data_IF_807734575008
#
_entry.id   IF_807734575008
#
_cell.length_a   1.000
_cell.length_b   1.000
_cell.length_c   1.000
_cell.angle_alpha   90.00
_cell.angle_beta   90.00
_cell.angle_gamma   90.00
#
_symmetry.space_group_name_H-M   'P 1'
#
loop_
_entity.id
_entity.type
_entity.pdbx_description
1 polymer ?
#
# COMPACT_ATOMS: atom_id res chain seq x y z
N UNK A 1 -23.00 10.41 2.82
CA UNK A 1 -21.61 10.26 3.19
C UNK A 1 -21.42 8.63 3.79
N UNK A 2 -20.81 7.93 2.85
CA UNK A 2 -20.48 6.41 3.20
C UNK A 2 -19.80 5.84 3.92
N UNK A 3 -20.01 5.76 5.23
CA UNK A 3 -18.86 5.40 6.27
C UNK A 3 -19.22 3.49 5.81
N UNK A 4 -17.11 3.24 5.55
CA UNK A 4 -16.97 1.91 5.18
C UNK A 4 -17.43 1.36 6.46
N UNK A 5 -18.57 0.41 5.96
CA UNK A 5 -18.91 -0.65 6.80
C UNK A 5 -18.38 -1.24 7.88
N UNK A 6 -18.24 -1.27 9.52
CA UNK A 6 -16.85 -2.28 10.24
C UNK A 6 -16.88 -3.74 9.43
N UNK A 7 -15.94 -4.28 9.65
CA UNK A 7 -15.90 -5.72 9.33
C UNK A 7 -16.42 -6.44 10.64
N UNK A 8 -17.36 -7.42 10.27
CA UNK A 8 -18.61 -7.80 11.35
C UNK A 8 -16.94 -8.67 11.75
N UNK A 9 -17.28 -8.49 13.26
CA UNK A 9 -16.27 -9.55 14.41
C UNK A 9 -17.30 -9.98 14.80
N UNK A 10 -16.95 -11.42 14.12
CA UNK A 10 -17.82 -13.15 15.38
C UNK A 10 -17.71 -13.59 16.26
N UNK A 11 -16.58 -13.21 16.69
CA UNK A 11 -15.62 -13.75 18.00
C UNK A 11 -14.96 -12.60 18.55
N UNK A 12 -14.28 -12.79 19.55
CA UNK A 12 -13.79 -12.06 20.41
C UNK A 12 -12.18 -12.99 20.62
N UNK A 13 -11.00 -12.20 19.77
CA UNK A 13 -9.91 -13.01 19.88
C UNK A 13 -8.72 -12.72 20.78
N UNK A 14 -9.82 -12.52 22.11
CA UNK A 14 -8.70 -12.95 23.58
C UNK A 14 -9.75 -14.21 23.50
N UNK A 15 -11.10 -14.38 23.91
CA UNK A 15 -11.26 -15.65 24.93
C UNK A 15 -12.76 -16.32 23.94
N UNK A 16 -12.34 -15.74 22.30
CA UNK A 16 -13.59 -16.81 21.86
C UNK A 16 -15.22 -16.48 21.71
N UNK A 17 -15.51 -15.60 23.14
CA UNK A 17 -16.95 -15.33 23.34
C UNK A 17 -17.51 -14.83 21.70
N UNK A 18 -18.48 -15.11 21.52
CA UNK A 18 -19.56 -14.85 20.32
C UNK A 18 -20.27 -12.99 20.83
N UNK A 19 -20.25 -13.31 22.16
CA UNK A 19 -21.07 -11.77 22.76
C UNK A 19 -20.21 -10.47 22.31
N UNK A 20 -20.36 -10.39 21.44
CA UNK A 20 -19.74 -8.95 21.24
C UNK A 20 -20.34 -7.81 20.67
N UNK A 21 -20.21 -6.56 21.46
CA UNK A 21 -20.94 -5.41 21.15
C UNK A 21 -20.43 -4.31 20.35
N UNK A 22 -21.11 -3.54 19.77
CA UNK A 22 -20.55 -2.54 18.94
C UNK A 22 -21.18 -1.21 19.56
N UNK A 23 -19.95 -0.31 20.72
CA UNK A 23 -20.42 0.11 21.46
C UNK A 23 -19.26 1.74 21.90
N UNK A 24 -19.90 2.49 21.82
CA UNK A 24 -18.22 3.79 22.50
C UNK A 24 -18.28 3.14 23.86
N UNK A 25 -16.78 2.67 24.35
CA UNK A 25 -16.25 2.45 25.63
C UNK A 25 -16.14 3.70 26.52
N UNK A 26 -15.71 3.94 27.35
CA UNK A 26 -15.57 4.75 28.72
C UNK A 26 -14.31 5.32 28.27
N UNK A 27 -14.56 6.72 28.29
CA UNK A 27 -13.64 7.73 27.37
C UNK A 27 -12.89 7.41 26.39
N UNK A 28 -13.79 6.83 25.02
CA UNK A 28 -13.27 6.55 23.72
C UNK A 28 -14.45 8.19 23.41
N UNK A 29 -13.79 8.03 21.70
CA UNK A 29 -15.52 9.01 21.10
C UNK A 29 -16.04 8.36 19.77
N UNK A 30 -15.47 6.99 19.59
CA UNK A 30 -16.02 6.06 18.69
C UNK A 30 -16.61 4.60 18.81
N UNK A 31 -17.21 4.13 18.06
CA UNK A 31 -17.82 2.66 18.93
C UNK A 31 -16.67 1.92 18.14
N UNK A 32 -16.27 0.92 19.25
CA UNK A 32 -15.58 -0.32 19.03
C UNK A 32 -15.98 -1.47 19.08
N UNK A 33 -15.65 -2.84 19.09
CA UNK A 33 -16.25 -3.86 19.46
C UNK A 33 -15.40 -4.35 20.96
N UNK A 34 -16.46 -4.36 21.75
CA UNK A 34 -15.93 -4.86 23.06
C UNK A 34 -17.30 -6.04 22.79
N UNK A 35 -16.17 -6.94 24.23
CA UNK A 35 -16.51 -8.64 24.26
C UNK A 35 -17.01 -7.84 25.74
N UNK A 36 -18.37 -8.74 25.20
CA UNK A 36 -19.32 -8.64 26.65
C UNK A 36 -19.25 -9.56 27.94
N UNK A 37 -17.79 -10.54 27.47
CA UNK A 37 -17.76 -11.63 28.22
C UNK A 37 -16.05 -11.47 29.02
N UNK A 38 -15.50 -11.11 28.46
CA UNK A 38 -14.06 -10.66 28.66
C UNK A 38 -13.42 -9.24 29.05
N UNK A 39 -14.74 -8.27 28.52
CA UNK A 39 -14.29 -6.66 28.46
C UNK A 39 -13.35 -6.04 27.80
N UNK A 40 -12.33 -6.67 26.65
CA UNK A 40 -12.03 -6.59 25.35
C UNK A 40 -12.24 -5.45 25.28
N UNK A 41 -11.54 -4.58 24.47
CA UNK A 41 -11.92 -3.48 23.92
C UNK A 41 -10.97 -3.67 22.26
N UNK A 42 -11.45 -3.70 21.37
CA UNK A 42 -10.63 -4.28 20.09
C UNK A 42 -10.64 -3.29 19.28
N UNK A 43 -9.61 -2.95 19.27
CA UNK A 43 -8.94 -1.51 18.39
C UNK A 43 -9.03 -2.01 16.89
N UNK A 44 -9.10 -1.61 15.97
CA UNK A 44 -8.77 -1.48 14.51
C UNK A 44 -8.08 -0.45 13.99
N UNK A 45 -7.03 -0.27 13.00
CA UNK A 45 -6.37 0.55 12.73
C UNK A 45 -6.07 0.42 11.12
N UNK A 46 -5.70 1.44 10.59
CA UNK A 46 -6.13 1.25 9.02
C UNK A 46 -4.70 0.44 8.49
N UNK A 47 -4.79 -0.95 7.82
CA UNK A 47 -3.91 -1.26 7.11
C UNK A 47 -2.47 -0.15 6.58
N UNK A 48 -1.48 -0.83 7.12
CA UNK A 48 -0.01 -0.18 6.19
C UNK A 48 0.22 -1.24 5.08
N UNK A 49 0.38 -0.91 3.73
CA UNK A 49 1.29 -1.04 2.65
C UNK A 49 2.32 -0.80 2.17
N UNK A 50 3.34 -1.30 2.41
CA UNK A 50 4.73 -0.90 1.70
C UNK A 50 5.15 -1.40 0.76
N UNK A 51 5.82 -0.66 -0.13
CA UNK A 51 6.28 -0.76 -1.28
C UNK A 51 7.14 0.12 -2.35
N UNK A 52 7.95 -0.71 -2.74
CA UNK A 52 9.01 0.42 -3.96
C UNK A 52 9.08 0.15 -5.10
N UNK A 53 9.18 1.13 -5.79
CA UNK A 53 9.34 1.32 -7.31
C UNK A 53 11.12 1.34 -7.32
N UNK A 54 11.41 0.16 -8.52
CA UNK A 54 12.96 -0.06 -8.68
C UNK A 54 13.36 0.87 -9.54
N UNK A 55 14.18 1.17 -9.69
CA UNK A 55 14.56 2.42 -11.09
C UNK A 55 15.54 1.32 -11.60
N UNK A 56 16.26 1.28 -12.67
CA UNK A 56 16.99 1.01 -13.29
C UNK A 56 17.44 1.95 -14.41
N UNK A 57 18.47 2.93 -14.30
CA UNK A 57 18.40 3.56 -15.65
C UNK A 57 17.40 4.72 -15.70
N UNK A 58 16.67 5.22 -16.85
CA UNK A 58 15.59 5.54 -17.49
C UNK A 58 14.27 4.41 -17.09
N UNK A 59 14.19 3.31 -16.40
CA UNK A 59 13.35 3.26 -16.68
C UNK A 59 12.73 2.26 -14.84
N UNK A 60 11.53 1.86 -15.19
CA UNK A 60 10.68 2.04 -13.63
C UNK A 60 10.16 0.44 -13.74
N UNK A 61 10.40 -0.66 -12.62
CA UNK A 61 10.02 -1.94 -13.22
C UNK A 61 8.57 -1.84 -12.58
N UNK A 62 7.68 -3.02 -13.34
CA UNK A 62 6.60 -2.97 -12.95
C UNK A 62 6.31 -4.09 -12.62
N UNK A 63 4.86 -5.01 -11.73
CA UNK A 63 4.90 -6.49 -11.62
C UNK A 63 3.84 -6.63 -12.18
N UNK A 64 2.69 -7.32 -13.30
CA UNK A 64 1.38 -7.82 -13.90
C UNK A 64 1.01 -8.98 -12.39
N UNK A 65 -0.17 -8.37 -12.05
CA UNK A 65 -0.51 -9.18 -10.81
C UNK A 65 -1.26 -10.50 -10.80
N UNK A 66 -0.61 -11.77 -10.67
CA UNK A 66 -1.25 -12.95 -10.32
C UNK A 66 -2.52 -13.24 -9.50
N UNK A 67 -2.43 -12.29 -8.63
CA UNK A 67 -3.75 -12.57 -7.75
C UNK A 67 -5.06 -11.37 -7.86
N UNK A 68 -6.30 -11.87 -7.03
CA UNK A 68 -7.15 -10.68 -7.26
C UNK A 68 -6.30 -9.91 -5.91
N UNK A 69 -7.42 -8.90 -5.55
CA UNK A 69 -8.40 -8.15 -6.36
C UNK A 69 -7.40 -7.46 -7.75
N UNK A 70 -7.64 -7.16 -8.96
CA UNK A 70 -7.35 -6.91 -10.00
C UNK A 70 -5.55 -7.73 -10.76
N UNK A 71 -6.66 -8.79 -11.05
CA UNK A 71 -5.65 -9.73 -11.73
C UNK A 71 -5.35 -9.10 -12.83
N UNK A 72 -4.16 -9.49 -13.75
CA UNK A 72 -3.77 -9.20 -15.13
C UNK A 72 -3.64 -7.67 -15.08
N UNK A 73 -3.62 -6.90 -13.69
CA UNK A 73 -3.20 -5.37 -14.17
C UNK A 73 -1.54 -5.79 -13.32
N UNK A 74 -0.73 -3.90 -14.01
CA UNK A 74 0.25 -3.65 -13.48
C UNK A 74 0.62 -2.70 -12.42
N UNK A 75 0.81 -2.96 -11.39
CA UNK A 75 1.62 -2.78 -9.94
C UNK A 75 3.19 -2.37 -9.86
N UNK A 76 3.44 -1.48 -8.59
CA UNK A 76 4.51 -1.12 -8.57
C UNK A 76 4.63 -2.35 -6.77
N UNK A 77 5.56 -3.13 -7.10
CA UNK A 77 5.63 -4.78 -6.28
C UNK A 77 5.33 -3.49 -4.68
N UNK A 78 4.25 -4.44 -3.64
CA UNK A 78 3.98 -3.83 -2.39
C UNK A 78 2.73 -4.62 -1.88
N UNK A 79 2.88 -4.81 -0.32
CA UNK A 79 2.16 -5.49 0.00
C UNK A 79 1.90 -5.21 1.56
N UNK A 80 0.51 -6.05 2.33
CA UNK A 80 0.87 -5.83 3.87
C UNK A 80 2.72 -5.68 4.64
N UNK A 81 2.59 -4.17 5.46
CA UNK A 81 3.44 -4.37 6.44
C UNK A 81 3.22 -5.65 7.17
N UNK A 82 4.37 -6.28 7.49
CA UNK A 82 4.55 -7.31 8.62
C UNK A 82 4.41 -7.07 10.05
N UNK A 83 3.93 -7.92 11.00
CA UNK A 83 4.48 -7.36 12.45
C UNK A 83 6.08 -7.95 12.57
N UNK A 84 6.70 -6.72 13.27
CA UNK A 84 8.23 -7.34 13.48
C UNK A 84 8.81 -6.80 12.44
N UNK A 85 8.68 -6.36 11.26
CA UNK A 85 9.31 -6.04 9.99
C UNK A 85 9.58 -4.12 9.99
N UNK A 86 10.46 -3.69 9.85
CA UNK A 86 10.46 -1.91 9.24
C UNK A 86 10.23 -1.53 8.27
N UNK A 87 9.28 -0.33 7.76
CA UNK A 87 8.74 0.01 6.32
C UNK A 87 9.39 -0.42 5.22
N UNK A 88 10.86 -0.30 5.27
CA UNK A 88 11.64 -0.43 4.08
C UNK A 88 11.79 -1.96 4.38
N UNK A 89 11.97 -2.94 5.32
CA UNK A 89 12.19 -4.05 4.81
C UNK A 89 11.18 -4.87 4.22
N UNK A 90 9.93 -4.31 4.48
CA UNK A 90 8.42 -4.59 4.21
C UNK A 90 8.65 -4.40 2.61
N UNK A 91 8.96 -3.23 2.36
CA UNK A 91 9.04 -2.69 0.51
C UNK A 91 9.76 -3.93 0.27
N UNK A 92 11.21 -4.06 0.39
CA UNK A 92 11.93 -5.04 0.39
C UNK A 92 11.48 -6.27 -0.20
N UNK A 93 11.44 -7.10 0.75
CA UNK A 93 10.77 -8.53 0.55
C UNK A 93 9.27 -8.34 -0.23
N UNK A 94 8.58 -7.18 -0.56
CA UNK A 94 7.89 -7.26 -1.24
C UNK A 94 8.45 -7.44 -2.65
N UNK A 95 9.27 -6.56 -3.24
CA UNK A 95 9.90 -6.56 -4.85
C UNK A 95 10.87 -7.87 -4.60
N UNK A 96 11.45 -8.39 -3.63
CA UNK A 96 11.76 -9.74 -3.55
C UNK A 96 10.86 -10.77 -3.99
N UNK A 97 9.51 -10.72 -3.18
CA UNK A 97 8.52 -11.98 -3.07
C UNK A 97 8.10 -12.05 -4.84
N UNK A 98 7.48 -10.35 -5.27
CA UNK A 98 7.13 -10.02 -6.88
C UNK A 98 7.52 -10.02 -7.96
N UNK A 99 8.71 -9.96 -7.94
CA UNK A 99 9.86 -9.45 -8.79
C UNK A 99 11.33 -10.31 -8.63
N UNK A 100 11.05 -10.96 -8.16
CA UNK A 100 12.57 -11.61 -7.41
C UNK A 100 13.89 -10.55 -7.36
N UNK A 101 13.81 -9.38 -7.27
CA UNK A 101 14.56 -8.28 -7.76
C UNK A 101 15.31 -7.84 -6.27
N UNK A 102 16.07 -7.19 -6.19
CA UNK A 102 17.38 -6.53 -5.41
C UNK A 102 17.30 -5.14 -5.24
N UNK A 103 16.88 -4.86 -4.21
CA UNK A 103 17.15 -3.01 -4.56
C UNK A 103 17.45 -2.21 -3.54
N UNK A 104 18.52 -1.50 -3.46
CA UNK A 104 18.83 -0.26 -2.60
C UNK A 104 17.83 0.43 -2.60
N UNK A 105 17.14 0.91 -1.76
CA UNK A 105 16.52 2.03 -0.81
C UNK A 105 17.14 3.39 -1.38
N UNK A 106 16.60 4.44 -1.80
CA UNK A 106 16.81 5.78 -1.86
C UNK A 106 15.95 6.33 -1.08
N UNK A 107 14.73 6.70 -1.03
CA UNK A 107 14.11 7.50 -0.02
C UNK A 107 12.28 7.61 -0.79
N UNK A 108 11.73 7.53 0.47
CA UNK A 108 10.38 7.61 0.53
C UNK A 108 10.00 8.43 -0.31
N UNK A 109 8.76 8.47 -1.50
CA UNK A 109 8.48 8.99 -2.60
C UNK A 109 7.03 9.51 -1.88
N UNK A 110 5.93 8.57 -1.66
CA UNK A 110 4.49 8.44 -0.92
C UNK A 110 4.55 8.36 -0.44
N UNK A 111 3.38 8.83 0.81
CA UNK A 111 2.10 8.85 1.41
C UNK A 111 1.31 8.61 1.23
N UNK A 112 0.04 7.91 0.70
CA UNK A 112 -1.27 7.52 -0.17
C UNK A 112 -2.06 7.24 0.85
N UNK A 113 -3.14 7.86 0.87
CA UNK A 113 -4.51 7.17 2.05
C UNK A 113 -5.34 6.95 1.35
N UNK A 114 -6.20 6.02 1.53
CA UNK A 114 -6.99 5.37 1.41
C UNK A 114 -8.34 5.55 2.15
N UNK A 115 -8.99 6.12 2.84
CA UNK A 115 -10.03 6.08 3.87
C UNK A 115 -11.03 5.20 3.98
N UNK A 116 -11.41 5.09 2.59
CA UNK A 116 -13.07 4.49 2.15
C UNK A 116 -12.29 2.44 2.63
N UNK A 117 -11.05 2.29 2.67
CA UNK A 117 -11.05 0.84 2.61
C UNK A 117 -9.85 0.70 4.00
N UNK A 118 -9.61 1.83 4.38
CA UNK A 118 -8.84 1.67 5.98
C UNK A 118 -7.13 1.13 5.19
N UNK A 119 -6.45 1.99 4.48
CA UNK A 119 -4.98 1.50 4.17
C UNK A 119 -4.43 2.78 3.87
N UNK A 120 -2.98 3.05 4.11
CA UNK A 120 -2.41 3.87 4.15
C UNK A 120 -1.30 2.90 3.13
N UNK A 121 -0.45 3.81 2.21
CA UNK A 121 0.56 3.47 1.33
C UNK A 121 1.78 4.41 1.79
N UNK A 122 2.68 3.47 2.11
CA UNK A 122 4.61 3.98 2.15
C UNK A 122 5.07 3.19 0.74
N UNK A 123 5.01 4.13 -0.20
CA UNK A 123 5.86 3.62 -1.15
C UNK A 123 7.26 4.47 -1.36
N UNK A 124 8.31 3.42 -1.92
CA UNK A 124 10.09 4.55 -1.77
C UNK A 124 10.21 4.17 -3.02
N UNK A 125 11.51 4.57 -3.25
CA UNK A 125 11.72 5.05 -4.75
C UNK A 125 13.64 4.61 -4.63
N UNK A 126 14.12 3.08 -5.28
CA UNK A 126 15.12 2.50 -4.88
C UNK A 126 15.96 1.96 -6.31
N UNK A 127 17.17 2.37 -5.97
CA UNK A 127 18.22 1.20 -7.46
C UNK A 127 18.11 -0.16 -7.43
N UNK A 128 17.45 -0.82 -8.70
CA UNK A 128 17.57 -1.51 -8.86
C UNK A 128 19.02 -2.48 -8.90
N UNK A 129 19.51 -3.68 -8.12
CA UNK A 129 20.70 -4.09 -8.58
C UNK A 129 20.98 -4.58 -9.40
N UNK A 130 22.16 -4.41 -9.97
CA UNK A 130 22.57 -4.92 -11.40
C UNK A 130 21.84 -5.02 -12.02
N UNK A 131 20.35 -4.50 -12.51
CA UNK A 131 19.57 -4.65 -13.20
C UNK A 131 18.83 -5.46 -13.52
N UNK A 132 19.13 -6.97 -12.41
CA UNK A 132 18.34 -8.29 -12.32
C UNK A 132 17.20 -7.90 -11.83
N UNK A 133 16.08 -9.29 -12.39
CA UNK A 133 15.00 -8.88 -11.87
C UNK A 133 14.00 -10.44 -12.24
N UNK A 134 13.09 -10.56 -11.82
CA UNK A 134 12.52 -11.99 -12.34
C UNK A 134 11.26 -12.02 -12.49
N UNK A 135 10.10 -12.99 -12.13
CA UNK A 135 8.77 -13.06 -11.76
C UNK A 135 8.98 -14.29 -10.28
N UNK A 136 8.01 -13.12 -9.02
CA UNK A 136 7.83 -13.84 -8.04
C UNK A 136 6.20 -14.89 -8.56
N UNK A 137 6.32 -15.44 -7.67
CA UNK A 137 4.61 -16.54 -7.66
C UNK A 137 3.53 -15.71 -7.76
N UNK A 138 3.44 -14.01 -7.18
CA UNK A 138 2.38 -13.41 -7.31
C UNK A 138 2.23 -12.34 -8.07
N UNK A 139 3.23 -12.85 -9.37
CA UNK A 139 3.37 -12.01 -10.31
C UNK A 139 3.05 -12.51 -11.72
N UNK A 140 2.37 -12.37 -13.01
CA UNK A 140 2.38 -13.17 -14.50
C UNK A 140 3.58 -12.65 -15.19
N UNK A 141 3.77 -11.56 -14.85
CA UNK A 141 5.31 -11.01 -16.01
C UNK A 141 5.59 -9.53 -14.68
N UNK A 142 6.99 -9.37 -14.97
CA UNK A 142 7.77 -8.24 -14.71
C UNK A 142 8.71 -7.60 -15.79
N UNK A 143 8.23 -6.10 -16.02
CA UNK A 143 9.04 -5.16 -17.03
C UNK A 143 9.58 -4.36 -16.54
N UNK A 144 10.66 -3.78 -17.58
CA UNK A 144 11.22 -2.39 -17.23
C UNK A 144 10.61 -1.37 -18.03
N UNK A 145 9.61 -0.25 -17.83
CA UNK A 145 9.26 1.12 -18.50
C UNK A 145 9.34 2.07 -18.34
N UNK A 146 9.54 2.51 -19.45
CA UNK A 146 9.90 4.32 -19.96
C UNK A 146 8.86 5.09 -19.52
N UNK A 147 8.92 6.16 -19.01
CA UNK A 147 7.66 6.66 -18.50
C UNK A 147 6.58 6.71 -19.99
N UNK A 148 7.10 6.76 -20.93
CA UNK A 148 6.30 6.85 -22.69
C UNK A 148 5.56 5.32 -22.25
N UNK A 149 6.48 4.27 -22.69
CA UNK A 149 6.29 3.11 -22.18
C UNK A 149 4.72 2.45 -20.97
N UNK A 150 5.10 3.02 -20.12
CA UNK A 150 4.07 2.92 -19.00
C UNK A 150 2.23 2.50 -19.58
N UNK A 151 1.77 1.41 -19.19
CA UNK A 151 0.86 0.62 -19.51
C UNK A 151 -0.56 1.80 -18.34
N UNK A 152 -0.70 2.86 -18.60
CA UNK A 152 -1.69 3.35 -17.85
C UNK A 152 -2.72 2.56 -17.30
N UNK A 153 -3.44 3.04 -18.86
CA UNK A 153 -4.86 2.35 -18.50
C UNK A 153 -5.34 0.84 -17.93
N UNK A 154 -3.78 0.06 -17.91
CA UNK A 154 -4.03 -1.26 -17.25
C UNK A 154 -3.18 -1.43 -15.89
N UNK A 155 -3.27 -0.09 -14.84
CA UNK A 155 -2.50 0.31 -13.51
C UNK A 155 -3.43 -0.08 -12.76
N UNK A 156 -3.15 -1.46 -11.89
CA UNK A 156 -4.24 -2.20 -10.91
C UNK A 156 -5.00 -0.60 -9.91
N UNK A 157 -3.69 -0.10 -9.35
CA UNK A 157 -4.13 1.14 -8.52
C UNK A 157 -3.95 2.38 -8.67
N UNK A 158 -4.80 2.87 -7.95
CA UNK A 158 -4.55 4.81 -7.89
C UNK A 158 -3.00 5.57 -7.30
N UNK A 159 -2.94 4.38 -6.24
CA UNK A 159 -1.36 4.75 -5.42
C UNK A 159 -0.21 4.34 -6.43
N UNK A 160 -0.41 3.71 -7.08
CA UNK A 160 0.98 3.11 -8.32
C UNK A 160 0.91 4.01 -9.31
N UNK A 161 -0.38 4.51 -9.36
CA UNK A 161 -0.34 5.42 -10.96
C UNK A 161 0.14 6.67 -10.36
N UNK A 162 -0.97 7.28 -8.98
CA UNK A 162 -0.16 8.40 -8.35
C UNK A 162 1.66 8.65 -8.08
N UNK A 163 2.00 7.70 -7.61
CA UNK A 163 3.88 7.21 -7.32
C UNK A 163 4.24 7.16 -8.55
N UNK A 164 3.94 6.77 -9.69
CA UNK A 164 4.60 6.68 -11.05
C UNK A 164 4.78 8.21 -11.35
N UNK A 165 4.10 9.17 -11.52
CA UNK A 165 3.58 10.36 -11.88
C UNK A 165 4.87 11.48 -11.01
N UNK A 166 4.41 11.04 -9.64
CA UNK A 166 5.09 12.02 -9.03
C UNK A 166 6.73 11.38 -9.17
N UNK A 167 7.02 10.53 -9.29
CA UNK A 167 8.67 10.17 -9.68
C UNK A 167 8.98 10.52 -10.88
N UNK A 168 8.39 10.85 -11.92
CA UNK A 168 9.04 11.68 -12.99
C UNK A 168 8.35 12.59 -12.83
N UNK A 169 7.71 13.41 -12.34
CA UNK A 169 7.90 14.33 -11.86
C UNK A 169 9.09 15.01 -11.36
N UNK A 170 9.70 14.76 -9.76
CA UNK A 170 10.82 14.70 -9.30
C UNK A 170 12.19 14.40 -10.09
N UNK A 171 11.82 13.42 -10.67
CA UNK A 171 13.33 13.21 -11.85
C UNK A 171 13.34 14.32 -12.65
N UNK A 172 12.51 14.86 -13.49
CA UNK A 172 12.05 15.71 -14.08
C UNK A 172 12.89 17.63 -13.09
N UNK A 173 12.73 17.17 -12.47
CA UNK A 173 13.00 18.31 -11.38
C UNK A 173 13.78 18.38 -10.53
N UNK A 174 14.81 17.04 -11.27
CA UNK A 174 16.38 16.97 -10.23
C UNK A 174 16.08 16.45 -8.75
N UNK A 175 14.58 16.45 -7.60
CA UNK A 175 14.37 16.74 -6.98
C UNK A 175 14.03 15.36 -6.27
N UNK A 176 14.31 15.10 -5.07
CA UNK A 176 13.63 13.64 -4.47
C UNK A 176 12.73 14.55 -3.32
N UNK A 177 11.39 14.83 -3.56
CA UNK A 177 10.51 15.07 -2.79
C UNK A 177 9.57 14.17 -2.12
N UNK A 178 9.20 13.90 -0.93
CA UNK A 178 7.81 13.41 -0.63
C UNK A 178 6.55 14.07 -1.05
N UNK A 179 5.43 13.35 -1.47
CA UNK A 179 4.36 14.00 -1.93
C UNK A 179 3.29 12.91 -0.75
N UNK A 180 1.74 14.24 -0.77
CA UNK A 180 0.96 12.86 0.03
C UNK A 180 -0.01 12.95 -0.76
N UNK A 181 -1.01 12.18 -0.61
CA UNK A 181 -2.21 12.29 -1.45
C UNK A 181 -3.05 11.24 -0.89
N UNK A 182 -4.41 11.38 -1.08
CA UNK A 182 -5.68 10.72 -0.52
C UNK A 182 -6.69 10.37 -1.76
N UNK A 183 -7.18 9.48 -1.75
CA UNK A 183 -8.50 8.92 -2.33
C UNK A 183 -9.56 8.45 -1.59
N UNK A 184 -10.65 9.57 -2.55
CA UNK A 184 -10.96 10.14 -3.44
C UNK A 184 -10.21 11.78 -3.25
N UNK A 185 -9.52 12.31 -4.06
CA UNK A 185 -9.25 13.80 -3.58
C UNK A 185 -10.46 14.18 -2.85
N UNK A 186 -10.40 15.19 -1.50
CA UNK A 186 -11.00 15.93 -1.04
C UNK A 186 -10.65 17.04 -1.95
N UNK A 187 -11.47 17.43 -2.50
CA UNK A 187 -12.00 18.75 -3.12
C UNK A 187 -11.77 19.58 -2.26
N UNK A 188 -10.63 20.56 -2.01
CA UNK A 188 -10.47 21.34 -0.90
C UNK A 188 -11.49 22.80 -1.40
N UNK A 189 -12.45 22.13 -0.14
CA UNK A 189 -13.63 23.31 -0.37
C UNK A 189 -12.99 24.93 -0.03
N UNK A 190 -12.88 25.36 -1.60
CA UNK A 190 -12.37 26.51 -0.83
C UNK A 190 -13.25 27.32 0.11
N UNK A 191 -12.59 27.90 1.12
CA UNK A 191 -13.26 28.60 2.66
C UNK A 191 -12.95 30.05 1.83
#
# INVERSE_FOLDING_TARGET
MFFPTLPIMNFCSNCGSKIIGLIIPEGDNRERFVCNNCTTIHYQNPNIVAGCLPVWEDRVLLCRRAIEPRLGLWNIPSGYLENGESVEDGALREVWEEAAAKVKIDYLITLYNLPKINQIYLQFVGELVDGEFGVGEESLECALFTEKSIPWEEMAFTSSTFTLRRHFENRRAGRKLLHRGVYPEVQELEN
#
